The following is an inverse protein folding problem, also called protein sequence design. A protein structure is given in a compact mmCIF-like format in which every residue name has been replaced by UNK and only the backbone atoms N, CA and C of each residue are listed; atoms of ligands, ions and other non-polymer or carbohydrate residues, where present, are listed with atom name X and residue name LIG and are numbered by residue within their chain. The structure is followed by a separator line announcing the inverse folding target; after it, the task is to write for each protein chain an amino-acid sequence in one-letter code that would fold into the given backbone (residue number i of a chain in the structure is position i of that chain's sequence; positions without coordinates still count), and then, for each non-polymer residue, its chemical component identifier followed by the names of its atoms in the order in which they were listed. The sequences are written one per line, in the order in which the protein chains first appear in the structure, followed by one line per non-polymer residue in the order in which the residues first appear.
data_IF_529998859575
#
_entry.id   IF_529998859575
#
_cell.length_a   1.000
_cell.length_b   1.000
_cell.length_c   1.000
_cell.angle_alpha   90.00
_cell.angle_beta   90.00
_cell.angle_gamma   90.00
#
_symmetry.space_group_name_H-M   'P 1'
#
loop_
_entity.id
_entity.type
_entity.pdbx_description
1 polymer ?
#
# COMPACT_ATOMS: atom_id res chain seq x y z
N UNK A 1 43.62 -6.85 -22.56
CA UNK A 1 44.16 -6.56 -21.66
C UNK A 1 43.92 -4.80 -21.21
N UNK A 2 42.74 -4.97 -20.51
CA UNK A 2 41.95 -3.59 -20.42
C UNK A 2 41.76 -2.69 -18.86
N UNK A 3 42.62 -1.93 -19.13
CA UNK A 3 42.99 -0.69 -18.00
C UNK A 3 41.69 -0.05 -17.82
N UNK A 4 40.66 -0.61 -16.90
CA UNK A 4 39.12 0.08 -16.85
C UNK A 4 40.08 0.60 -15.26
N UNK A 5 40.15 1.88 -15.45
CA UNK A 5 40.48 3.04 -14.53
C UNK A 5 38.54 2.84 -13.85
N UNK A 6 38.78 2.11 -12.77
CA UNK A 6 37.40 2.19 -12.03
C UNK A 6 37.72 3.45 -11.18
N UNK A 7 36.78 4.67 -11.24
CA UNK A 7 36.95 5.82 -10.28
C UNK A 7 36.59 5.12 -9.02
N UNK A 8 37.82 5.63 -7.54
CA UNK A 8 37.05 5.45 -6.63
C UNK A 8 36.01 6.03 -5.98
N UNK A 9 35.21 5.31 -5.38
CA UNK A 9 34.02 6.06 -5.04
C UNK A 9 34.43 6.29 -3.44
N UNK A 10 34.61 7.63 -3.22
CA UNK A 10 35.06 8.30 -2.08
C UNK A 10 33.79 7.83 -1.05
N UNK A 11 33.73 7.61 0.22
CA UNK A 11 32.24 7.16 1.13
C UNK A 11 32.67 8.35 1.60
N UNK A 12 31.87 9.76 2.21
CA UNK A 12 31.69 10.62 2.88
C UNK A 12 31.73 9.44 4.29
N UNK A 13 33.04 9.97 5.15
CA UNK A 13 32.91 9.54 6.64
C UNK A 13 32.24 10.51 7.11
N UNK A 14 31.12 9.84 7.80
CA UNK A 14 31.28 10.56 9.29
C UNK A 14 31.84 9.82 10.48
N UNK A 15 32.55 9.85 11.09
CA UNK A 15 33.16 9.98 12.72
C UNK A 15 33.85 8.40 12.51
N UNK A 16 35.16 8.51 12.49
CA UNK A 16 36.36 8.14 13.41
C UNK A 16 36.13 6.70 14.03
N UNK A 17 36.87 5.46 13.30
CA UNK A 17 38.03 5.09 14.42
C UNK A 17 39.16 4.35 13.11
N UNK A 18 40.54 4.38 14.01
CA UNK A 18 41.45 4.45 13.24
C UNK A 18 41.68 2.81 12.91
N UNK A 19 41.90 2.48 11.88
CA UNK A 19 42.76 1.28 11.23
C UNK A 19 43.58 1.45 9.67
N UNK A 20 44.33 0.65 9.75
CA UNK A 20 45.64 0.78 8.42
C UNK A 20 44.74 0.93 7.05
N UNK A 21 44.93 2.01 6.42
CA UNK A 21 44.56 1.56 4.87
C UNK A 21 45.57 0.69 3.86
N UNK A 22 44.93 0.05 4.08
CA UNK A 22 45.54 -1.49 2.83
C UNK A 22 44.55 -1.19 1.77
N UNK A 23 45.06 -0.14 0.76
CA UNK A 23 44.32 -0.18 -0.90
C UNK A 23 44.72 -1.19 -1.25
N UNK A 24 44.06 -2.52 -1.10
CA UNK A 24 43.76 -3.31 -1.85
C UNK A 24 42.91 -3.07 -3.24
N UNK A 25 44.01 -2.66 -4.53
CA UNK A 25 43.45 -2.82 -5.72
C UNK A 25 43.28 -4.31 -6.32
N UNK A 26 41.99 -4.89 -6.21
CA UNK A 26 41.62 -5.93 -6.63
C UNK A 26 41.66 -5.64 -8.30
N UNK A 27 42.35 -6.41 -8.64
CA UNK A 27 42.98 -6.55 -9.96
C UNK A 27 42.54 -7.69 -10.18
N UNK A 28 41.04 -7.95 -11.52
CA UNK A 28 40.32 -8.85 -11.72
C UNK A 28 41.02 -9.46 -13.17
N UNK A 29 42.04 -10.67 -13.09
CA UNK A 29 42.67 -10.77 -14.49
C UNK A 29 41.49 -11.90 -15.00
N UNK A 30 40.88 -11.25 -16.63
CA UNK A 30 40.15 -12.02 -17.71
C UNK A 30 41.70 -12.85 -18.42
N UNK A 31 41.44 -13.77 -18.39
CA UNK A 31 42.68 -14.38 -19.71
C UNK A 31 41.71 -14.69 -20.96
N UNK A 32 42.85 -14.61 -22.21
CA UNK A 32 42.23 -14.48 -23.31
C UNK A 32 42.46 -16.10 -23.38
N UNK A 33 41.61 -16.70 -23.19
CA UNK A 33 41.01 -18.14 -23.93
C UNK A 33 41.28 -18.17 -25.72
N UNK A 34 41.89 -17.99 -26.26
CA UNK A 34 41.86 -18.93 -28.20
C UNK A 34 40.62 -18.70 -28.63
N UNK A 35 40.26 -17.30 -29.28
CA UNK A 35 39.20 -17.44 -30.12
C UNK A 35 40.11 -17.38 -31.82
N UNK A 36 40.76 -18.25 -32.45
CA UNK A 36 40.86 -18.38 -33.64
C UNK A 36 39.33 -18.05 -34.51
N UNK A 37 39.61 -16.49 -35.26
CA UNK A 37 38.68 -15.40 -35.90
C UNK A 37 38.61 -16.04 -37.17
N UNK A 38 38.75 -17.17 -37.87
CA UNK A 38 38.76 -17.54 -39.49
C UNK A 38 36.94 -16.86 -39.75
N UNK A 39 37.29 -15.53 -39.94
CA UNK A 39 36.44 -14.96 -41.35
C UNK A 39 36.11 -13.44 -40.86
N UNK A 40 37.44 -12.91 -41.93
CA UNK A 40 37.45 -11.24 -41.83
C UNK A 40 38.44 -10.92 -43.42
N UNK A 41 38.21 -11.93 -44.47
CA UNK A 41 38.20 -11.68 -45.59
C UNK A 41 36.57 -11.38 -46.35
N UNK A 42 35.91 -9.98 -46.70
CA UNK A 42 35.59 -9.56 -47.76
C UNK A 42 34.80 -8.49 -47.27
N UNK A 43 35.27 -7.43 -46.80
CA UNK A 43 34.39 -5.78 -47.14
C UNK A 43 34.88 -5.04 -47.86
N UNK A 44 35.40 -5.00 -49.72
CA UNK A 44 35.21 -3.81 -50.07
C UNK A 44 34.17 -3.82 -51.29
N UNK A 45 33.95 -3.22 -51.41
CA UNK A 45 32.85 -2.37 -52.69
C UNK A 45 31.56 -1.69 -52.77
N UNK A 46 31.77 -0.20 -53.10
CA UNK A 46 30.39 0.67 -52.92
C UNK A 46 29.24 0.31 -53.84
N UNK A 47 28.43 0.96 -53.58
CA UNK A 47 27.22 1.34 -54.43
C UNK A 47 26.89 0.77 -56.07
N UNK A 48 25.70 0.07 -56.14
CA UNK A 48 24.17 0.48 -56.83
C UNK A 48 23.66 -0.49 -58.05
N UNK A 49 22.37 -0.64 -57.69
CA UNK A 49 21.96 -0.66 -59.20
C UNK A 49 20.85 -2.04 -59.41
N UNK A 50 19.96 -2.27 -58.95
CA UNK A 50 18.79 -3.10 -59.48
C UNK A 50 19.02 -4.62 -60.11
N UNK A 51 18.21 -5.34 -59.93
CA UNK A 51 16.76 -6.23 -60.62
C UNK A 51 17.31 -7.60 -60.20
N UNK A 52 16.02 -8.19 -60.54
CA UNK A 52 15.67 -9.57 -59.76
C UNK A 52 16.04 -11.03 -60.81
N UNK A 53 15.98 -12.02 -60.30
CA UNK A 53 15.95 -13.45 -60.90
C UNK A 53 16.97 -14.06 -61.42
N UNK A 54 17.83 -14.81 -60.45
CA UNK A 54 17.69 -16.36 -61.20
C UNK A 54 18.31 -17.42 -60.41
N UNK A 55 18.28 -18.40 -60.04
CA UNK A 55 18.73 -20.15 -59.58
C UNK A 55 20.16 -20.29 -59.55
N UNK A 56 20.35 -20.96 -58.73
CA UNK A 56 21.69 -21.56 -58.68
C UNK A 56 22.49 -22.35 -59.37
N UNK A 57 23.63 -22.45 -59.66
CA UNK A 57 24.23 -23.90 -60.40
C UNK A 57 25.87 -23.65 -60.08
N UNK A 58 26.36 -24.79 -59.59
CA UNK A 58 27.91 -25.30 -60.11
C UNK A 58 29.15 -25.08 -59.29
N UNK A 59 29.17 -25.53 -58.00
CA UNK A 59 30.50 -25.91 -57.65
C UNK A 59 31.52 -26.47 -58.45
N UNK A 60 32.99 -26.17 -58.97
CA UNK A 60 33.46 -27.18 -59.25
C UNK A 60 35.33 -25.96 -59.37
N UNK A 61 35.73 -26.15 -57.93
CA UNK A 61 36.84 -26.46 -58.08
C UNK A 61 38.14 -26.05 -59.12
N UNK A 62 39.01 -24.85 -58.78
CA UNK A 62 40.18 -24.74 -58.59
C UNK A 62 41.14 -24.95 -57.68
N UNK A 63 42.05 -26.04 -57.87
CA UNK A 63 43.18 -26.10 -56.40
C UNK A 63 44.02 -26.54 -57.46
N UNK A 64 44.77 -25.61 -58.09
CA UNK A 64 46.39 -26.35 -58.70
C UNK A 64 46.89 -24.96 -59.13
N UNK A 65 47.63 -24.23 -58.56
CA UNK A 65 49.34 -24.05 -58.68
C UNK A 65 50.04 -23.02 -57.30
N UNK A 66 50.97 -24.16 -56.77
CA UNK A 66 51.63 -23.80 -55.83
C UNK A 66 52.62 -23.70 -56.57
N UNK A 67 53.00 -22.48 -57.51
CA UNK A 67 54.61 -22.18 -58.21
C UNK A 67 55.17 -21.47 -57.16
N UNK A 68 56.31 -22.20 -56.56
CA UNK A 68 57.42 -21.69 -55.97
C UNK A 68 57.82 -20.58 -56.92
N UNK A 69 57.87 -19.27 -55.67
CA UNK A 69 58.94 -17.72 -56.27
C UNK A 69 58.08 -16.67 -56.41
N UNK A 70 57.67 -16.34 -55.07
CA UNK A 70 56.81 -14.86 -54.98
C UNK A 70 56.42 -14.67 -53.77
N UNK A 71 57.38 -14.62 -52.77
CA UNK A 71 57.25 -14.07 -51.01
C UNK A 71 56.81 -12.68 -50.81
N UNK A 72 56.92 -12.03 -52.96
CA UNK A 72 57.25 -9.81 -52.36
C UNK A 72 55.82 -9.70 -52.44
N UNK A 73 54.30 -10.29 -53.47
CA UNK A 73 53.43 -9.44 -53.90
C UNK A 73 52.16 -9.21 -52.29
N UNK A 74 52.57 -10.14 -51.80
CA UNK A 74 51.17 -9.94 -50.48
C UNK A 74 51.93 -8.77 -49.40
N UNK A 75 52.77 -8.85 -49.23
CA UNK A 75 53.76 -7.79 -48.45
C UNK A 75 53.18 -6.64 -48.43
N UNK A 76 53.90 -6.67 -49.77
CA UNK A 76 53.68 -4.98 -50.57
C UNK A 76 52.30 -4.38 -50.41
N UNK A 77 51.03 -5.64 -50.10
CA UNK A 77 49.38 -5.03 -50.15
C UNK A 77 49.33 -4.52 -48.62
N UNK A 78 50.07 -5.36 -47.66
CA UNK A 78 49.54 -5.34 -46.00
C UNK A 78 50.48 -3.84 -45.82
N UNK A 79 51.56 -3.80 -46.25
CA UNK A 79 51.93 -2.16 -45.65
C UNK A 79 51.68 -1.14 -47.00
N UNK A 80 51.07 -1.22 -47.75
CA UNK A 80 50.26 -0.33 -47.67
C UNK A 80 48.96 0.60 -47.31
N UNK A 81 48.28 -0.55 -46.69
CA UNK A 81 47.12 -0.70 -46.11
C UNK A 81 47.67 -0.17 -44.63
N UNK A 82 48.92 -0.95 -44.25
CA UNK A 82 49.25 0.00 -43.30
C UNK A 82 49.04 1.69 -42.68
N UNK A 83 50.27 1.98 -43.85
CA UNK A 83 50.40 3.25 -44.47
C UNK A 83 49.10 4.15 -44.19
N UNK A 84 48.22 3.59 -45.12
CA UNK A 84 46.65 3.93 -45.24
C UNK A 84 46.29 4.64 -43.76
N UNK A 85 46.02 3.67 -42.82
CA UNK A 85 45.64 3.76 -41.51
C UNK A 85 46.38 4.30 -40.27
N UNK A 86 47.69 4.34 -40.96
CA UNK A 86 48.74 5.21 -39.91
C UNK A 86 48.52 6.77 -40.44
N UNK A 87 48.28 6.79 -41.65
CA UNK A 87 47.76 7.81 -42.05
C UNK A 87 46.22 8.60 -41.34
N UNK A 88 45.22 7.72 -41.44
CA UNK A 88 44.10 7.97 -40.81
C UNK A 88 43.74 8.54 -39.12
N UNK A 89 45.14 7.49 -38.43
CA UNK A 89 45.57 7.92 -36.92
C UNK A 89 46.42 9.36 -36.65
N UNK A 90 46.52 9.84 -38.16
CA UNK A 90 47.15 11.09 -37.89
C UNK A 90 48.40 11.80 -38.33
N UNK A 91 49.48 10.42 -38.71
CA UNK A 91 50.75 10.24 -38.82
C UNK A 91 50.80 10.62 -40.39
N UNK A 92 51.49 11.26 -41.28
CA UNK A 92 52.28 10.83 -42.62
C UNK A 92 53.35 10.11 -42.68
N UNK A 93 52.90 8.73 -42.71
CA UNK A 93 53.83 7.61 -43.61
C UNK A 93 54.41 7.63 -44.86
N UNK A 94 55.17 7.70 -45.69
CA UNK A 94 54.99 7.71 -47.10
C UNK A 94 55.76 6.09 -47.50
N UNK A 95 55.68 5.01 -48.12
CA UNK A 95 55.74 3.72 -48.08
C UNK A 95 57.27 3.35 -48.33
N UNK A 96 57.88 4.86 -48.38
CA UNK A 96 59.61 4.72 -48.92
C UNK A 96 59.91 4.34 -47.25
N UNK A 97 59.36 5.07 -46.28
CA UNK A 97 59.83 5.29 -44.96
C UNK A 97 59.50 4.08 -43.88
N UNK A 98 58.23 3.15 -44.71
CA UNK A 98 58.18 1.84 -44.36
C UNK A 98 59.80 0.60 -44.98
N UNK A 99 60.14 1.21 -46.23
CA UNK A 99 60.95 0.14 -46.99
C UNK A 99 62.40 0.28 -46.34
N UNK A 100 62.35 1.83 -45.26
CA UNK A 100 63.51 1.99 -44.86
C UNK A 100 63.58 2.83 -43.69
N UNK A 101 63.24 2.47 -42.57
CA UNK A 101 62.93 2.83 -41.17
C UNK A 101 63.92 3.70 -40.73
N UNK A 102 63.92 5.21 -40.48
CA UNK A 102 64.55 6.18 -39.84
C UNK A 102 63.65 6.10 -38.23
N UNK A 103 64.48 5.65 -37.05
CA UNK A 103 64.55 5.65 -35.72
C UNK A 103 63.86 7.16 -35.32
N UNK A 104 64.14 8.59 -36.02
CA UNK A 104 63.63 9.33 -35.62
C UNK A 104 62.03 10.02 -35.97
N UNK A 105 61.38 9.03 -37.26
CA UNK A 105 60.24 8.90 -37.28
C UNK A 105 59.44 7.76 -36.71
N UNK A 106 60.01 6.91 -36.44
CA UNK A 106 59.42 5.49 -35.80
C UNK A 106 58.80 5.55 -34.40
N UNK A 107 59.80 6.55 -33.84
CA UNK A 107 59.89 6.39 -32.57
C UNK A 107 58.48 7.85 -32.34
N UNK A 108 58.28 8.73 -32.71
CA UNK A 108 56.92 9.17 -32.33
C UNK A 108 55.36 8.57 -32.98
N UNK A 109 55.70 7.59 -33.70
CA UNK A 109 54.79 6.42 -34.48
C UNK A 109 54.28 6.06 -32.88
N UNK A 110 55.16 4.97 -32.15
CA UNK A 110 55.11 4.17 -31.13
C UNK A 110 55.05 5.40 -29.94
N UNK A 111 54.80 6.28 -29.77
CA UNK A 111 54.43 7.13 -28.72
C UNK A 111 53.04 7.40 -29.32
N UNK A 112 52.72 7.66 -30.78
CA UNK A 112 51.14 7.53 -30.95
C UNK A 112 50.55 6.57 -30.20
N UNK A 113 50.69 5.03 -30.73
CA UNK A 113 50.26 4.71 -30.57
C UNK A 113 50.04 4.08 -28.98
N UNK A 114 51.01 4.01 -28.08
CA UNK A 114 51.10 4.53 -26.85
C UNK A 114 49.78 5.45 -26.08
N UNK A 115 49.25 6.79 -26.82
CA UNK A 115 49.06 7.91 -26.67
C UNK A 115 47.40 7.14 -26.47
N UNK A 116 46.97 6.64 -28.30
CA UNK A 116 45.52 6.21 -28.83
C UNK A 116 45.10 5.48 -27.40
N UNK A 117 46.18 4.12 -27.40
CA UNK A 117 45.65 2.86 -26.76
C UNK A 117 45.63 2.81 -25.49
N UNK A 118 46.41 3.41 -24.62
CA UNK A 118 46.70 3.51 -23.07
C UNK A 118 46.71 5.09 -22.85
N UNK A 119 46.36 6.04 -23.46
CA UNK A 119 46.28 7.31 -23.25
C UNK A 119 47.78 8.16 -22.05
N UNK A 120 48.68 7.41 -22.70
CA UNK A 120 49.81 7.62 -21.80
C UNK A 120 51.03 7.83 -22.72
N UNK A 121 51.78 9.49 -22.28
CA UNK A 121 52.67 9.78 -23.20
C UNK A 121 54.02 9.89 -22.33
N UNK A 122 55.26 10.16 -22.61
CA UNK A 122 56.43 9.81 -22.31
C UNK A 122 56.64 10.97 -20.68
N UNK A 123 55.64 11.67 -20.92
CA UNK A 123 55.44 13.15 -19.64
C UNK A 123 54.60 12.44 -18.58
N UNK A 124 53.48 11.94 -18.60
CA UNK A 124 52.94 11.06 -17.75
C UNK A 124 53.60 10.27 -17.24
N UNK A 125 54.44 9.60 -17.55
CA UNK A 125 55.69 8.67 -17.12
C UNK A 125 56.55 8.72 -16.20
N UNK A 126 57.13 10.05 -16.41
CA UNK A 126 58.26 11.14 -15.78
C UNK A 126 58.04 11.01 -14.41
N UNK A 127 56.80 11.75 -13.79
CA UNK A 127 56.96 11.77 -12.32
C UNK A 127 57.23 10.58 -11.74
N UNK A 128 56.68 9.43 -12.01
CA UNK A 128 56.87 7.97 -11.56
C UNK A 128 57.88 7.52 -11.24
N UNK A 129 59.07 7.68 -12.77
CA UNK A 129 60.27 6.96 -12.84
C UNK A 129 61.04 7.90 -11.87
N UNK A 130 60.61 9.38 -11.67
CA UNK A 130 61.38 10.14 -10.96
C UNK A 130 61.63 9.58 -9.39
N UNK A 131 60.32 9.72 -9.34
CA UNK A 131 59.88 8.79 -7.67
C UNK A 131 60.79 7.64 -7.40
N UNK A 132 60.73 6.43 -8.33
CA UNK A 132 61.13 5.54 -8.89
C UNK A 132 62.92 5.59 -8.73
N UNK A 133 63.73 6.56 -9.17
CA UNK A 133 65.02 6.91 -9.11
C UNK A 133 65.31 7.53 -7.89
N UNK A 134 64.56 8.11 -7.64
CA UNK A 134 64.68 9.03 -6.09
C UNK A 134 64.95 7.97 -4.61
N UNK A 135 64.20 6.92 -5.06
CA UNK A 135 64.02 6.21 -4.62
C UNK A 135 64.82 4.92 -4.39
N UNK A 136 64.96 4.29 -5.57
CA UNK A 136 66.08 3.46 -5.88
C UNK A 136 67.65 3.62 -5.69
N UNK A 137 68.03 4.91 -5.85
CA UNK A 137 69.24 5.56 -6.16
C UNK A 137 69.81 6.96 -5.50
N UNK A 138 68.56 6.74 -4.87
CA UNK A 138 68.96 8.45 -3.35
C UNK A 138 69.85 9.96 -4.09
N UNK A 139 70.41 9.72 -3.25
CA UNK A 139 71.37 10.89 -3.78
C UNK A 139 72.21 10.87 -5.06
N UNK A 140 72.25 9.58 -5.60
CA UNK A 140 72.58 8.87 -6.88
C UNK A 140 71.62 9.18 -7.74
N UNK A 141 70.60 9.41 -7.91
CA UNK A 141 69.51 9.76 -9.00
C UNK A 141 69.35 10.47 -10.00
N UNK A 142 70.43 11.18 -10.60
CA UNK A 142 70.85 12.56 -11.24
C UNK A 142 72.11 11.65 -11.97
N UNK A 143 72.37 10.53 -12.11
CA UNK A 143 73.79 9.53 -12.54
C UNK A 143 73.11 9.13 -14.16
N UNK A 144 71.32 8.76 -13.89
CA UNK A 144 71.23 8.15 -15.26
C UNK A 144 69.99 9.80 -15.97
N UNK A 145 70.80 10.10 -17.08
CA UNK A 145 70.10 11.28 -17.75
C UNK A 145 68.13 10.92 -18.14
N UNK A 146 67.59 12.14 -17.21
CA UNK A 146 65.83 11.93 -17.13
C UNK A 146 65.65 11.83 -18.45
N UNK A 147 65.98 12.01 -19.55
CA UNK A 147 65.78 11.53 -21.18
C UNK A 147 65.25 10.05 -21.18
N UNK A 148 66.85 9.07 -20.73
CA UNK A 148 67.20 7.98 -20.66
C UNK A 148 65.97 6.90 -19.56
N UNK A 149 65.96 7.57 -18.59
CA UNK A 149 65.19 7.38 -17.48
C UNK A 149 63.65 7.31 -17.91
N UNK A 150 62.68 8.08 -18.51
CA UNK A 150 61.63 8.17 -18.87
C UNK A 150 61.32 7.40 -19.63
N UNK A 151 62.26 7.16 -20.87
CA UNK A 151 62.22 6.27 -22.47
C UNK A 151 62.60 4.82 -21.81
N UNK A 152 62.61 4.52 -20.81
CA UNK A 152 63.05 3.25 -20.34
C UNK A 152 61.80 3.01 -19.21
N UNK A 153 61.18 4.04 -18.65
CA UNK A 153 59.70 3.69 -18.17
C UNK A 153 58.79 3.85 -19.56
N UNK A 154 58.49 4.36 -20.34
CA UNK A 154 57.80 4.35 -21.38
C UNK A 154 58.05 3.01 -22.27
N UNK A 155 59.23 2.87 -22.72
CA UNK A 155 59.21 1.47 -23.15
C UNK A 155 58.46 -0.06 -22.47
N UNK A 156 58.78 0.46 -20.87
CA UNK A 156 58.20 -0.44 -20.47
C UNK A 156 56.34 -0.55 -20.26
N UNK A 157 56.05 0.47 -20.54
CA UNK A 157 54.41 0.74 -21.12
C UNK A 157 54.27 0.00 -22.31
N UNK A 158 55.33 0.50 -23.26
CA UNK A 158 55.06 0.06 -24.82
C UNK A 158 55.16 -1.46 -24.73
N UNK A 159 55.87 -2.47 -24.04
CA UNK A 159 56.22 -3.83 -24.18
C UNK A 159 54.61 -3.96 -23.39
N UNK A 160 54.28 -3.61 -22.73
CA UNK A 160 53.14 -3.94 -21.90
C UNK A 160 51.72 -3.86 -23.04
N UNK A 161 51.94 -2.67 -24.09
CA UNK A 161 50.88 -2.60 -25.44
C UNK A 161 51.42 -3.90 -26.08
N UNK A 162 52.65 -4.32 -26.74
CA UNK A 162 52.67 -5.23 -27.60
C UNK A 162 52.80 -6.46 -27.17
N UNK A 163 52.48 -6.47 -26.01
CA UNK A 163 52.23 -7.87 -25.48
C UNK A 163 50.76 -8.05 -25.49
N UNK A 164 49.84 -7.18 -25.27
CA UNK A 164 48.69 -7.13 -25.76
C UNK A 164 48.35 -6.89 -27.49
N UNK A 165 48.96 -6.30 -27.82
CA UNK A 165 48.71 -6.94 -29.40
C UNK A 165 49.44 -8.34 -29.75
N UNK A 166 49.47 -8.89 -28.98
CA UNK A 166 49.91 -9.92 -29.41
C UNK A 166 51.78 -10.26 -29.57
N UNK A 167 52.64 -9.34 -29.41
CA UNK A 167 53.70 -9.68 -29.87
C UNK A 167 54.69 -9.72 -28.57
N UNK A 168 54.75 -11.28 -28.65
CA UNK A 168 55.94 -11.54 -26.94
C UNK A 168 57.33 -10.72 -26.60
N UNK A 169 58.00 -10.92 -28.14
CA UNK A 169 59.55 -10.44 -28.33
C UNK A 169 59.62 -9.10 -28.62
N UNK A 170 59.04 -8.11 -28.27
CA UNK A 170 58.86 -6.78 -28.50
C UNK A 170 60.12 -6.45 -27.55
N UNK A 171 61.56 -5.55 -28.08
CA UNK A 171 62.63 -5.84 -27.26
C UNK A 171 63.39 -4.31 -27.44
N UNK A 172 63.87 -3.56 -27.18
CA UNK A 172 64.78 -2.16 -27.25
C UNK A 172 65.13 -1.89 -28.24
N UNK A 173 65.99 -2.86 -29.25
CA UNK A 173 65.97 -2.93 -30.38
C UNK A 173 65.22 -2.12 -31.54
N UNK A 174 63.68 -2.81 -31.52
CA UNK A 174 62.33 -2.26 -31.69
C UNK A 174 62.26 -0.98 -31.59
N UNK A 175 63.21 0.09 -31.36
CA UNK A 175 63.15 1.17 -30.92
C UNK A 175 64.07 2.34 -32.18
N UNK A 176 64.94 1.65 -32.53
CA UNK A 176 65.96 2.00 -32.65
C UNK A 176 66.82 1.35 -33.86
N UNK A 177 66.48 0.14 -34.52
CA UNK A 177 67.27 -0.49 -35.21
C UNK A 177 66.38 -1.66 -35.58
N UNK A 178 65.45 -1.00 -36.22
CA UNK A 178 63.79 -1.86 -36.63
C UNK A 178 64.46 -2.79 -38.72
N UNK A 179 63.70 -3.84 -38.39
CA UNK A 179 64.09 -3.81 -40.31
C UNK A 179 62.52 -3.88 -40.67
N UNK A 180 62.74 -3.59 -41.66
CA UNK A 180 61.38 -3.12 -42.39
C UNK A 180 60.10 -4.21 -42.44
N UNK A 181 60.50 -5.51 -42.36
CA UNK A 181 59.41 -6.69 -42.33
C UNK A 181 58.86 -6.75 -40.70
N UNK A 182 60.19 -6.50 -39.84
CA UNK A 182 59.58 -6.37 -38.36
C UNK A 182 58.79 -5.53 -38.04
N UNK A 183 59.05 -4.07 -38.39
CA UNK A 183 58.70 -2.63 -38.45
C UNK A 183 56.43 -3.25 -39.08
N UNK A 184 56.95 -3.93 -40.50
CA UNK A 184 55.47 -4.32 -40.90
C UNK A 184 54.74 -4.64 -40.03
N UNK A 185 55.15 -5.91 -39.51
CA UNK A 185 54.37 -7.20 -38.73
C UNK A 185 53.58 -6.58 -37.28
N UNK A 186 54.83 -5.54 -36.33
CA UNK A 186 54.69 -4.79 -35.52
C UNK A 186 53.09 -3.56 -35.22
N UNK A 187 53.41 -2.81 -36.41
CA UNK A 187 52.32 -2.34 -37.16
C UNK A 187 50.68 -2.76 -37.59
N UNK A 188 50.99 -3.59 -38.08
CA UNK A 188 50.04 -4.87 -38.94
C UNK A 188 48.88 -4.90 -37.17
N UNK A 189 49.65 -5.77 -36.38
CA UNK A 189 48.80 -5.91 -35.27
C UNK A 189 48.53 -4.81 -33.94
N UNK A 190 49.27 -3.41 -34.16
CA UNK A 190 48.57 -2.36 -33.47
C UNK A 190 47.35 -1.91 -33.98
N UNK A 191 47.45 -2.10 -35.43
CA UNK A 191 46.74 -1.37 -35.97
C UNK A 191 44.93 -2.31 -35.99
N UNK A 192 45.28 -3.88 -36.28
CA UNK A 192 44.52 -4.72 -35.32
C UNK A 192 43.80 -4.72 -34.42
N UNK A 193 44.44 -4.36 -33.54
CA UNK A 193 44.18 -3.98 -31.37
C UNK A 193 43.31 -2.38 -31.59
N UNK A 194 43.81 -1.58 -32.84
CA UNK A 194 42.83 -0.56 -32.70
C UNK A 194 41.64 -0.52 -33.66
N UNK A 195 41.67 -1.06 -34.88
CA UNK A 195 40.53 -1.27 -35.34
C UNK A 195 39.47 -2.55 -34.11
N UNK A 196 39.76 -3.36 -33.62
CA UNK A 196 39.22 -4.08 -32.89
C UNK A 196 38.58 -3.21 -31.87
N UNK A 197 39.55 -2.04 -30.92
CA UNK A 197 38.80 -1.43 -30.08
C UNK A 197 37.68 -0.35 -30.39
N UNK A 198 37.82 0.39 -31.76
CA UNK A 198 37.11 1.02 -32.36
C UNK A 198 35.81 0.21 -32.82
N UNK A 199 35.66 -1.11 -32.93
CA UNK A 199 34.55 -1.64 -33.02
C UNK A 199 33.96 -1.56 -31.44
N UNK A 200 34.47 -1.71 -30.73
CA UNK A 200 34.27 -2.24 -29.26
C UNK A 200 33.42 -0.94 -28.33
N UNK A 201 34.07 0.49 -28.88
CA UNK A 201 33.64 1.78 -28.73
C UNK A 201 32.42 1.95 -28.87
N UNK A 202 31.27 1.35 -29.46
CA UNK A 202 29.70 1.33 -29.82
C UNK A 202 29.13 0.94 -28.25
N UNK A 203 29.90 -0.47 -27.64
CA UNK A 203 29.01 -0.77 -26.66
C UNK A 203 29.74 -0.71 -25.16
N UNK A 204 30.93 -0.15 -25.34
CA UNK A 204 31.44 0.85 -24.51
C UNK A 204 30.55 2.33 -23.75
N UNK A 205 30.23 2.85 -25.00
CA UNK A 205 29.15 3.97 -24.89
C UNK A 205 27.74 3.67 -24.47
N UNK A 206 27.21 2.54 -25.08
CA UNK A 206 26.28 2.38 -24.41
C UNK A 206 26.01 1.76 -22.82
N UNK A 207 27.11 1.26 -22.22
CA UNK A 207 27.53 1.18 -21.02
C UNK A 207 27.87 2.26 -20.21
N UNK A 208 28.42 2.90 -20.85
CA UNK A 208 28.91 4.31 -20.09
C UNK A 208 27.40 5.46 -19.48
N UNK A 209 26.74 5.14 -21.40
CA UNK A 209 25.47 5.72 -21.04
C UNK A 209 24.38 5.30 -19.85
N UNK A 210 24.40 4.27 -20.17
CA UNK A 210 23.56 3.93 -18.89
C UNK A 210 24.48 3.86 -17.36
N UNK A 211 25.33 3.39 -16.94
CA UNK A 211 25.92 4.14 -15.66
C UNK A 211 25.65 5.60 -15.82
N UNK A 212 26.10 6.62 -16.54
CA UNK A 212 25.29 7.92 -16.53
C UNK A 212 24.05 7.99 -15.83
N UNK A 213 22.91 7.32 -16.63
CA UNK A 213 22.05 7.39 -16.27
C UNK A 213 21.24 6.93 -14.80
N UNK A 214 22.03 5.81 -14.48
CA UNK A 214 22.03 5.51 -13.28
C UNK A 214 22.34 6.44 -12.33
N UNK A 215 23.94 7.05 -12.51
CA UNK A 215 24.26 7.66 -11.42
C UNK A 215 23.28 8.89 -11.62
N UNK A 216 22.75 9.36 -12.39
CA UNK A 216 22.07 10.82 -12.22
C UNK A 216 20.85 10.10 -11.46
N UNK A 217 19.84 9.13 -11.94
CA UNK A 217 19.13 8.71 -11.03
C UNK A 217 19.64 8.82 -9.90
N UNK A 218 20.49 8.01 -9.04
CA UNK A 218 20.89 7.86 -7.75
C UNK A 218 20.91 9.13 -7.07
N UNK A 219 21.57 10.57 -7.71
CA UNK A 219 21.75 11.91 -7.34
C UNK A 219 20.52 12.66 -7.21
N UNK A 220 19.77 12.53 -7.81
CA UNK A 220 17.89 13.23 -7.99
C UNK A 220 17.49 12.01 -6.77
N UNK A 221 17.68 10.81 -6.58
CA UNK A 221 17.17 10.29 -5.34
C UNK A 221 17.63 10.64 -4.01
N UNK A 222 18.70 11.14 -4.12
CA UNK A 222 19.76 11.77 -3.26
C UNK A 222 19.16 13.18 -2.14
N UNK A 223 18.83 13.98 -3.49
CA UNK A 223 18.71 15.05 -3.58
C UNK A 223 16.84 15.11 -2.54
N UNK A 224 16.28 14.34 -3.15
CA UNK A 224 14.87 14.36 -2.76
C UNK A 224 14.70 13.74 -0.83
N UNK A 225 15.22 12.47 -0.85
CA UNK A 225 15.33 12.30 0.49
C UNK A 225 16.12 13.38 1.41
N UNK A 226 17.11 14.07 1.37
CA UNK A 226 17.50 15.50 1.37
C UNK A 226 16.61 16.45 1.69
N UNK A 227 15.49 16.72 0.89
CA UNK A 227 14.70 17.90 0.65
C UNK A 227 13.23 16.69 2.08
N UNK A 228 12.73 15.33 1.62
CA UNK A 228 11.93 14.81 2.75
C UNK A 228 12.50 15.03 3.94
N UNK A 229 13.78 14.80 4.38
CA UNK A 229 14.36 14.61 5.58
C UNK A 229 14.32 16.34 6.38
N UNK A 230 14.13 17.54 5.54
CA UNK A 230 14.49 18.71 6.15
C UNK A 230 12.87 18.97 6.48
N UNK A 231 12.06 18.47 5.43
CA UNK A 231 10.66 19.00 5.78
C UNK A 231 10.21 18.16 6.93
N UNK A 232 10.48 17.04 6.92
CA UNK A 232 9.99 16.08 8.11
C UNK A 232 10.98 16.76 9.57
N UNK A 233 11.72 17.44 9.44
CA UNK A 233 12.74 18.21 10.89
C UNK A 233 11.78 19.30 11.31
N UNK A 234 11.55 20.29 10.37
CA UNK A 234 10.44 21.00 10.30
C UNK A 234 9.08 20.77 10.82
N UNK A 235 8.22 19.79 10.19
CA UNK A 235 6.95 19.16 10.64
C UNK A 235 7.36 18.68 12.53
N UNK A 236 8.21 18.31 12.55
CA UNK A 236 8.47 17.55 13.94
C UNK A 236 8.75 19.22 14.76
N UNK A 237 9.46 20.11 14.66
CA UNK A 237 9.35 21.41 15.31
C UNK A 237 8.27 21.67 15.47
N UNK A 238 7.18 22.25 14.18
CA UNK A 238 6.32 22.82 14.11
C UNK A 238 5.35 21.93 15.11
N UNK A 239 5.07 20.27 14.99
CA UNK A 239 4.36 19.83 16.09
C UNK A 239 4.61 19.99 17.62
N UNK A 240 6.26 20.03 18.21
CA UNK A 240 6.43 20.53 19.44
C UNK A 240 6.42 21.76 19.73
N UNK A 241 6.77 22.55 19.05
CA UNK A 241 5.64 23.87 18.96
C UNK A 241 4.36 24.44 19.38
N UNK A 242 3.66 23.47 18.74
CA UNK A 242 1.82 23.49 18.50
C UNK A 242 1.39 22.25 19.82
N UNK A 243 2.44 21.13 20.50
CA UNK A 243 2.32 20.58 21.21
C UNK A 243 1.76 21.46 22.71
N UNK A 244 3.02 22.00 22.97
CA UNK A 244 3.31 22.80 24.08
C UNK A 244 2.51 23.95 24.09
N UNK A 245 1.93 24.39 23.04
CA UNK A 245 0.82 25.73 23.31
C UNK A 245 -0.31 24.68 22.92
N UNK A 246 -0.40 23.96 22.91
CA UNK A 246 -2.16 22.68 23.36
C UNK A 246 -2.58 22.52 24.72
N UNK A 247 -0.95 22.21 24.97
CA UNK A 247 -1.14 21.83 26.51
C UNK A 247 -1.45 22.48 27.46
N UNK A 248 -0.98 23.84 27.22
CA UNK A 248 -1.20 24.96 28.49
C UNK A 248 -2.33 25.56 27.49
N UNK A 249 -3.12 25.33 26.81
CA UNK A 249 -4.08 25.72 26.59
C UNK A 249 -5.45 24.73 27.29
N UNK A 250 -5.35 23.21 27.11
CA UNK A 250 -5.87 22.29 27.99
C UNK A 250 -5.66 22.69 29.43
N UNK A 251 -4.36 22.74 30.17
CA UNK A 251 -4.44 22.67 31.11
C UNK A 251 -5.52 24.24 31.55
N UNK A 252 -5.24 24.99 31.35
CA UNK A 252 -6.37 26.28 31.05
C UNK A 252 -7.34 26.20 31.14
N UNK A 253 -8.01 25.18 30.25
CA UNK A 253 -9.86 25.04 29.89
C UNK A 253 -10.19 23.63 31.12
N UNK A 254 -9.08 22.55 31.36
CA UNK A 254 -9.93 22.00 32.80
C UNK A 254 -9.84 22.87 33.79
N UNK A 255 -8.78 23.76 34.23
CA UNK A 255 -8.56 24.62 35.61
C UNK A 255 -10.19 25.62 35.51
N UNK A 256 -10.80 26.20 34.00
CA UNK A 256 -11.98 26.69 34.40
C UNK A 256 -13.36 25.81 34.08
N UNK A 257 -13.14 24.30 33.73
CA UNK A 257 -14.17 23.54 33.92
C UNK A 257 -13.99 23.36 35.37
N UNK A 258 -13.05 23.21 36.36
CA UNK A 258 -13.39 22.39 37.69
C UNK A 258 -13.70 24.23 38.38
N UNK A 259 -13.35 25.12 37.83
CA UNK A 259 -13.86 26.71 38.92
C UNK A 259 -15.35 26.42 38.22
N UNK A 260 -16.08 25.82 37.02
CA UNK A 260 -17.16 26.11 36.65
C UNK A 260 -18.30 25.09 37.32
N UNK A 261 -17.75 24.06 37.52
CA UNK A 261 -18.11 22.95 37.81
C UNK A 261 -18.38 23.40 39.89
N UNK A 262 -17.48 23.41 40.57
CA UNK A 262 -17.57 24.06 41.69
C UNK A 262 -18.46 25.37 41.62
N UNK A 263 -18.36 26.61 40.99
CA UNK A 263 -19.47 27.35 40.99
C UNK A 263 -20.90 26.93 40.64
N UNK A 264 -21.04 25.87 40.06
CA UNK A 264 -22.47 25.39 39.42
C UNK A 264 -22.89 24.90 40.72
N UNK A 265 -22.35 23.72 41.33
CA UNK A 265 -22.31 23.08 42.57
C UNK A 265 -22.91 24.26 43.87
N UNK A 266 -21.78 25.28 44.33
CA UNK A 266 -21.83 26.69 45.22
C UNK A 266 -23.53 27.19 44.22
N UNK A 267 -24.05 26.99 43.38
CA UNK A 267 -25.17 28.33 42.59
C UNK A 267 -26.41 27.05 42.83
N UNK A 268 -26.61 25.78 42.94
CA UNK A 268 -27.30 25.11 43.46
C UNK A 268 -27.57 24.97 44.68
N UNK A 269 -26.83 24.66 45.50
CA UNK A 269 -26.92 24.67 47.03
C UNK A 269 -27.36 26.19 47.55
N UNK A 270 -27.22 27.12 47.02
CA UNK A 270 -27.64 28.11 47.24
C UNK A 270 -29.46 28.50 46.84
N UNK A 271 -29.38 27.58 45.79
CA UNK A 271 -31.25 27.81 44.92
C UNK A 271 -31.67 26.79 45.90
N UNK A 272 -31.28 26.09 46.60
CA UNK A 272 -32.13 24.99 47.28
C UNK A 272 -32.19 25.74 49.21
N UNK A 273 -31.17 26.19 49.19
CA UNK A 273 -31.27 27.26 50.66
C UNK A 273 -32.46 28.07 49.83
N UNK A 274 -32.56 28.83 48.73
CA UNK A 274 -33.36 30.09 48.84
C UNK A 274 -34.44 29.38 48.83
N UNK A 275 -34.97 27.87 48.19
CA UNK A 275 -36.50 27.68 47.84
C UNK A 275 -37.02 26.73 49.63
N UNK A 276 -35.93 26.36 50.31
CA UNK A 276 -36.28 26.28 51.80
C UNK A 276 -36.76 27.77 52.49
N UNK A 277 -36.14 29.00 52.25
CA UNK A 277 -36.69 30.01 52.72
C UNK A 277 -37.76 29.94 52.37
N UNK A 278 -37.81 29.89 51.12
CA UNK A 278 -39.59 31.13 50.42
C UNK A 278 -40.52 29.65 51.20
N UNK A 279 -39.92 28.18 50.82
CA UNK A 279 -41.04 27.17 51.81
C UNK A 279 -41.40 27.71 53.27
N UNK A 280 -40.11 27.84 53.95
CA UNK A 280 -40.45 28.64 55.47
C UNK A 280 -41.11 29.83 55.60
N UNK A 281 -40.63 30.68 54.68
CA UNK A 281 -41.80 31.87 54.56
C UNK A 281 -43.24 31.64 54.35
N UNK A 282 -43.31 31.00 53.22
CA UNK A 282 -44.99 30.73 52.88
C UNK A 282 -45.55 29.78 54.18
N UNK A 283 -44.74 28.67 55.07
CA UNK A 283 -45.12 28.60 56.30
C UNK A 283 -45.38 29.34 57.43
N UNK A 284 -44.64 30.44 57.53
CA UNK A 284 -45.10 31.71 58.00
C UNK A 284 -45.93 32.30 58.09
N UNK A 285 -46.34 32.61 56.40
CA UNK A 285 -47.80 33.24 56.21
C UNK A 285 -49.04 32.81 56.30
N UNK A 286 -48.71 31.22 56.13
CA UNK A 286 -50.35 30.49 56.62
C UNK A 286 -50.11 30.51 58.00
N UNK A 287 -49.45 30.07 58.93
CA UNK A 287 -49.31 30.62 60.16
C UNK A 287 -49.91 31.82 60.93
N UNK A 288 -49.32 32.86 60.03
CA UNK A 288 -49.85 34.32 60.23
C UNK A 288 -51.23 34.31 59.62
N UNK A 289 -51.86 34.22 59.08
CA UNK A 289 -53.20 34.08 58.08
C UNK A 289 -54.39 33.14 59.40
N UNK A 290 -54.18 32.02 59.17
CA UNK A 290 -54.47 31.30 60.56
C UNK A 290 -54.96 31.76 61.99
N UNK A 291 -53.70 32.37 62.10
CA UNK A 291 -53.89 33.08 63.59
C UNK A 291 -54.35 34.63 63.57
N UNK A 292 -54.47 34.85 62.19
CA UNK A 292 -55.47 36.39 61.93
C UNK A 292 -56.73 35.83 61.68
N UNK A 293 -57.26 35.03 61.29
CA UNK A 293 -58.33 34.57 61.11
C UNK A 293 -58.79 33.60 62.54
N UNK A 294 -58.27 33.29 63.49
CA UNK A 294 -58.45 32.52 64.79
C UNK A 294 -58.90 33.58 65.58
N UNK A 295 -58.03 34.87 65.35
CA UNK A 295 -58.44 36.24 66.51
C UNK A 295 -59.36 36.64 66.02
N UNK A 296 -59.42 36.65 64.50
CA UNK A 296 -60.59 37.43 64.17
C UNK A 296 -62.11 37.13 64.38
N UNK A 297 -62.13 35.57 64.31
CA UNK A 297 -63.54 34.67 64.95
C UNK A 297 -63.50 35.01 66.68
N UNK A 298 -62.11 34.73 67.41
CA UNK A 298 -62.49 35.17 68.95
C UNK A 298 -63.11 36.35 69.26
N UNK A 299 -62.59 37.22 68.18
CA UNK A 299 -63.29 38.86 68.64
C UNK A 299 -64.81 38.58 68.76
N UNK A 300 -65.05 38.25 67.28
CA UNK A 300 -66.64 37.63 66.61
C UNK A 300 -67.53 37.07 68.14
N UNK A 301 -66.91 36.00 68.63
CA UNK A 301 -67.44 35.04 69.28
C UNK A 301 -67.51 35.84 70.51
N UNK A 302 -66.69 36.90 70.88
CA UNK A 302 -66.48 38.33 72.03
C UNK A 302 -67.47 38.88 71.79
N UNK A 303 -67.61 39.55 71.07
CA UNK A 303 -69.23 40.37 70.86
C UNK A 303 -69.80 40.00 70.63
N UNK A 304 -70.12 38.20 70.14
CA UNK A 304 -71.68 37.48 70.53
C UNK A 304 -71.80 37.23 71.75
N UNK A 305 -70.74 36.98 72.45
CA UNK A 305 -71.28 36.50 73.92
C UNK A 305 -71.36 38.11 74.95
N UNK A 306 -70.93 38.79 74.76
CA UNK A 306 -71.10 40.36 74.78
C UNK A 306 -72.67 40.75 74.75
N UNK A 307 -72.84 40.24 73.48
CA UNK A 307 -74.67 40.46 73.22
C UNK A 307 -75.30 39.81 73.86
N UNK A 308 -75.15 37.93 73.85
CA UNK A 308 -75.62 37.30 74.82
C UNK A 308 -75.77 37.36 76.28
N UNK A 309 -74.91 38.10 76.73
CA UNK A 309 -74.52 38.51 78.13
C UNK A 309 -76.11 39.73 78.17
N UNK A 310 -76.47 40.39 77.11
CA UNK A 310 -76.90 41.46 77.14
C UNK A 310 -78.45 41.18 77.27
N UNK A 311 -78.94 39.84 76.59
CA UNK A 311 -80.06 39.36 76.28
C UNK A 311 -80.93 38.50 77.69
N UNK A 312 -82.29 38.64 77.63
CA UNK A 312 -82.28 37.91 78.66
C UNK A 312 -83.32 36.45 79.13
N UNK A 313 -83.18 35.60 80.19
CA UNK A 313 -83.04 34.37 80.00
C UNK A 313 -84.15 33.71 79.69
N UNK A 314 -85.32 34.67 79.19
CA UNK A 314 -86.59 34.18 78.47
C UNK A 314 -86.04 33.58 76.62
N UNK A 315 -85.05 35.10 76.37
CA UNK A 315 -84.65 34.27 74.37
C UNK A 315 -84.02 33.39 74.65
N UNK A 316 -82.60 32.75 75.54
CA UNK A 316 -82.04 31.51 75.78
C UNK A 316 -83.06 30.46 75.58
N UNK A 317 -84.16 30.01 76.64
CA UNK A 317 -85.26 29.50 76.26
C UNK A 317 -86.27 28.73 75.13
N UNK A 318 -85.92 30.18 73.90
CA UNK A 318 -86.64 29.52 72.68
C UNK A 318 -85.16 29.42 71.98
N UNK A 319 -84.32 29.92 72.11
CA UNK A 319 -82.92 29.41 71.83
C UNK A 319 -82.85 27.55 71.57
N UNK A 320 -82.60 27.63 73.08
CA UNK A 320 -83.10 25.81 73.39
C UNK A 320 -83.78 25.23 72.81
N UNK A 321 -85.19 25.26 72.68
CA UNK A 321 -86.25 24.64 72.21
C UNK A 321 -85.78 24.61 70.21
N UNK A 322 -85.43 26.00 69.63
CA UNK A 322 -85.11 25.83 68.01
C UNK A 322 -84.44 24.78 68.21
N UNK A 323 -83.05 24.67 68.85
CA UNK A 323 -81.79 24.01 68.66
C UNK A 323 -82.13 22.47 68.97
N UNK A 324 -82.96 22.18 69.68
CA UNK A 324 -83.92 20.81 69.70
C UNK A 324 -84.69 20.65 68.98
N UNK A 325 -85.21 21.12 68.24
CA UNK A 325 -86.18 20.81 67.06
C UNK A 325 -85.53 20.51 65.66
N UNK A 326 -84.23 21.23 65.89
CA UNK A 326 -83.58 21.26 64.44
C UNK A 326 -82.38 20.21 64.78
N UNK A 327 -82.56 19.59 66.23
CA UNK A 327 -81.25 18.70 65.82
C UNK A 327 -82.51 17.15 66.00
N UNK A 328 -83.85 17.17 66.35
CA UNK A 328 -84.69 16.14 65.83
C UNK A 328 -84.98 16.57 64.22
N UNK A 329 -84.94 17.12 63.56
CA UNK A 329 -85.05 17.21 62.02
C UNK A 329 -83.50 16.75 61.69
N UNK A 330 -82.35 17.00 62.34
CA UNK A 330 -80.87 16.74 61.37
C UNK A 330 -80.83 15.05 61.46
N UNK A 331 -81.47 14.56 63.40
CA UNK A 331 -81.27 12.98 63.99
C UNK A 331 -82.20 12.67 62.63
N UNK A 332 -83.34 13.13 62.32
CA UNK A 332 -84.55 12.07 61.13
C UNK A 332 -83.98 12.30 59.68
N UNK A 333 -83.08 13.64 59.13
CA UNK A 333 -82.44 14.15 58.04
C UNK A 333 -81.38 12.66 58.07
N UNK A 334 -80.37 12.37 59.22
CA UNK A 334 -79.47 11.60 59.30
C UNK A 334 -79.50 10.26 58.94
N UNK A 335 -80.96 9.88 59.38
CA UNK A 335 -81.61 8.47 59.66
C UNK A 335 -81.67 8.13 58.18
N UNK A 336 -82.53 9.24 57.54
CA UNK A 336 -82.77 8.85 55.64
C UNK A 336 -81.66 8.30 55.24
N UNK A 337 -80.59 9.61 55.61
CA UNK A 337 -79.12 9.47 54.97
C UNK A 337 -78.69 8.12 54.74
N UNK A 338 -78.47 7.19 56.05
CA UNK A 338 -77.99 6.26 56.22
C UNK A 338 -79.21 5.18 56.06
N UNK A 339 -80.21 5.31 55.97
CA UNK A 339 -80.84 3.98 55.37
C UNK A 339 -80.58 4.17 53.45
N UNK A 340 -80.34 5.13 53.39
CA UNK A 340 -79.76 5.43 51.74
C UNK A 340 -78.15 5.07 51.47
N UNK A 341 -77.43 5.21 52.29
CA UNK A 341 -75.93 4.56 52.24
C UNK A 341 -76.41 3.19 52.24
N UNK A 342 -77.14 2.60 53.48
CA UNK A 342 -77.01 1.11 53.61
C UNK A 342 -77.85 0.46 52.20
N UNK A 343 -78.66 0.94 51.76
CA UNK A 343 -78.78 0.58 49.97
C UNK A 343 -78.15 0.70 48.94
N UNK A 344 -77.18 1.89 49.06
CA UNK A 344 -76.34 2.29 48.30
C UNK A 344 -75.12 0.94 48.25
N UNK A 345 -74.96 0.58 49.47
CA UNK A 345 -73.33 -0.25 50.23
C UNK A 345 -73.98 -1.69 49.76
N UNK A 346 -75.54 -2.50 49.99
CA UNK A 346 -75.78 -2.89 49.61
C UNK A 346 -75.78 -3.43 47.68
N UNK A 347 -76.16 -2.26 46.82
CA UNK A 347 -75.84 -1.93 45.64
C UNK A 347 -74.71 -2.04 44.99
N UNK A 348 -73.45 -1.44 45.75
CA UNK A 348 -72.12 -1.61 45.76
C UNK A 348 -71.59 -2.90 45.46
N UNK A 349 -71.93 -3.43 47.12
CA UNK A 349 -71.67 -5.17 47.27
C UNK A 349 -72.42 -6.01 45.65
N UNK A 350 -73.47 -5.81 45.09
CA UNK A 350 -73.80 -6.69 44.33
C UNK A 350 -73.28 -6.05 42.71
N UNK A 351 -72.21 -4.97 42.27
CA UNK A 351 -72.08 -4.96 41.66
C UNK A 351 -70.11 -5.40 41.69
N UNK A 352 -69.90 -5.56 43.75
CA UNK A 352 -68.49 -6.12 43.22
C UNK A 352 -68.82 -7.55 42.93
N UNK A 353 -69.51 -8.04 43.09
CA UNK A 353 -69.92 -9.53 43.06
C UNK A 353 -70.19 -9.64 41.17
N UNK A 354 -70.73 -8.49 40.37
CA UNK A 354 -71.02 -8.69 38.59
C UNK A 354 -69.57 -8.84 38.51
N UNK A 355 -68.81 -7.96 39.09
CA UNK A 355 -67.53 -7.63 38.39
C UNK A 355 -66.41 -9.09 38.57
N UNK A 356 -66.53 -9.61 39.46
CA UNK A 356 -66.30 -10.87 40.35
C UNK A 356 -66.28 -11.87 38.72
N UNK A 357 -67.96 -11.38 38.69
CA UNK A 357 -68.63 -13.04 37.68
C UNK A 357 -68.19 -12.35 36.49
N UNK A 358 -68.14 -11.28 36.04
CA UNK A 358 -67.25 -10.67 34.54
C UNK A 358 -66.26 -11.29 34.46
N UNK A 359 -65.03 -10.86 35.76
CA UNK A 359 -63.68 -11.45 35.18
C UNK A 359 -64.17 -12.95 35.04
N UNK A 360 -64.28 -13.73 35.89
CA UNK A 360 -64.62 -15.23 35.64
C UNK A 360 -65.26 -15.69 34.04
N UNK A 361 -65.92 -14.77 33.58
CA UNK A 361 -66.34 -14.94 31.93
C UNK A 361 -65.57 -14.29 31.32
N UNK A 362 -64.97 -13.31 31.59
CA UNK A 362 -63.67 -13.62 30.91
C UNK A 362 -62.30 -14.34 30.60
N UNK A 363 -61.99 -15.05 31.46
CA UNK A 363 -61.53 -15.80 31.91
C UNK A 363 -61.59 -16.92 31.27
N UNK A 364 -62.77 -17.75 31.17
CA UNK A 364 -63.41 -18.36 30.99
C UNK A 364 -63.74 -18.02 29.21
N UNK A 365 -64.23 -17.12 28.59
CA UNK A 365 -63.84 -16.50 27.09
C UNK A 365 -62.21 -17.07 26.83
N UNK A 366 -61.27 -16.45 27.71
CA UNK A 366 -59.98 -16.72 27.32
C UNK A 366 -59.47 -18.30 27.02
N UNK A 367 -60.12 -19.23 27.77
CA UNK A 367 -59.65 -20.77 27.87
C UNK A 367 -60.46 -21.45 26.49
N UNK A 368 -61.49 -20.78 26.23
CA UNK A 368 -62.20 -21.35 25.02
C UNK A 368 -61.94 -20.47 23.57
N UNK A 369 -60.68 -19.49 23.56
CA UNK A 369 -60.07 -18.73 22.79
C UNK A 369 -59.09 -19.83 22.02
N UNK A 370 -58.39 -20.98 22.61
CA UNK A 370 -57.47 -21.41 22.29
C UNK A 370 -57.93 -22.92 21.52
N UNK A 371 -59.05 -23.65 22.39
CA UNK A 371 -59.81 -24.20 21.86
C UNK A 371 -60.83 -24.14 20.58
N UNK A 372 -61.02 -22.91 20.51
CA UNK A 372 -62.06 -22.56 19.04
C UNK A 372 -61.04 -22.62 18.18
N UNK A 373 -59.39 -22.25 18.60
CA UNK A 373 -58.10 -21.97 17.48
C UNK A 373 -57.59 -24.02 17.00
N UNK A 374 -57.78 -24.79 18.05
CA UNK A 374 -57.65 -25.87 18.02
C UNK A 374 -58.89 -26.85 16.98
N UNK A 375 -59.99 -26.34 17.62
CA UNK A 375 -61.18 -26.72 16.30
C UNK A 375 -61.16 -26.83 15.30
N UNK A 376 -60.62 -25.15 14.55
CA UNK A 376 -60.22 -24.50 13.26
C UNK A 376 -59.52 -25.56 12.96
N UNK A 377 -58.05 -25.72 13.49
CA UNK A 377 -56.96 -26.42 12.66
C UNK A 377 -57.58 -27.79 13.06
N UNK A 378 -58.46 -28.70 13.73
CA UNK A 378 -59.00 -29.67 13.07
C UNK A 378 -59.84 -29.61 12.35
N UNK A 379 -60.72 -28.27 11.87
CA UNK A 379 -61.71 -29.13 11.40
C UNK A 379 -61.19 -28.64 9.29
N UNK A 380 -59.80 -27.92 9.47
CA UNK A 380 -58.96 -27.82 8.09
C UNK A 380 -58.10 -29.21 8.29
N UNK A 381 -57.68 -30.22 9.01
CA UNK A 381 -57.82 -31.17 8.38
C UNK A 381 -58.70 -32.12 8.59
N UNK A 382 -60.15 -32.45 9.07
CA UNK A 382 -61.00 -32.58 8.53
C UNK A 382 -61.52 -32.44 7.39
N UNK A 383 -61.55 -31.41 6.69
CA UNK A 383 -61.64 -31.05 5.26
C UNK A 383 -60.43 -31.73 4.20
N UNK A 384 -59.26 -31.34 4.49
CA UNK A 384 -57.93 -31.99 4.16
C UNK A 384 -58.72 -33.59 3.79
N UNK A 385 -58.47 -34.41 4.81
CA UNK A 385 -59.06 -35.93 5.07
C UNK A 385 -60.40 -36.13 4.50
N UNK A 386 -61.46 -35.00 3.95
CA UNK A 386 -62.31 -35.52 3.63
C UNK A 386 -62.29 -34.86 1.91
N UNK A 387 -61.48 -33.95 1.51
CA UNK A 387 -60.88 -34.09 0.35
C UNK A 387 -60.31 -35.13 -0.28
N UNK A 388 -59.05 -35.85 0.92
CA UNK A 388 -58.38 -36.83 0.23
C UNK A 388 -59.73 -38.32 0.15
N UNK A 389 -60.66 -38.31 1.03
CA UNK A 389 -61.81 -38.90 0.74
C UNK A 389 -62.73 -39.21 -0.16
N UNK A 390 -62.83 -38.03 -1.11
CA UNK A 390 -63.76 -37.43 -2.08
C UNK A 390 -62.59 -37.85 -3.35
N UNK A 391 -61.46 -37.72 -3.33
CA UNK A 391 -60.57 -38.68 -4.86
C UNK A 391 -60.60 -40.01 -4.66
N UNK A 392 -60.59 -40.41 -2.80
CA UNK A 392 -60.76 -42.06 -3.00
C UNK A 392 -61.86 -42.39 -3.35
N UNK A 393 -63.06 -42.35 -3.33
CA UNK A 393 -64.16 -42.33 -3.51
C UNK A 393 -64.46 -42.11 -4.97
N UNK A 394 -64.01 -41.22 -6.09
CA UNK A 394 -63.89 -41.38 -7.21
C UNK A 394 -63.46 -41.98 -7.79
N UNK A 395 -62.04 -41.97 -7.33
CA UNK A 395 -61.18 -43.61 -7.97
C UNK A 395 -62.60 -45.07 -7.82
N UNK A 396 -62.63 -45.20 -6.40
CA UNK A 396 -63.97 -46.07 -6.38
C UNK A 396 -64.77 -46.26 -7.42
N UNK A 397 -65.25 -45.06 -7.44
CA UNK A 397 -66.72 -44.98 -8.63
C UNK A 397 -65.97 -45.19 -10.09
N UNK A 398 -64.78 -45.16 -10.36
CA UNK A 398 -64.61 -45.16 -11.46
C UNK A 398 -63.84 -46.98 -11.82
N UNK A 399 -63.46 -47.79 -10.72
CA UNK A 399 -63.20 -48.75 -10.33
C UNK A 399 -64.69 -49.62 -10.45
N UNK A 400 -65.57 -49.12 -9.92
CA UNK A 400 -67.18 -50.04 -10.01
C UNK A 400 -67.53 -49.70 -11.52
N UNK A 401 -67.07 -48.44 -12.41
CA UNK A 401 -67.52 -48.13 -13.49
C UNK A 401 -66.84 -49.51 -14.32
N UNK A 402 -65.63 -49.78 -13.86
CA UNK A 402 -64.67 -50.58 -14.76
C UNK A 402 -65.36 -51.89 -14.55
N UNK A 403 -65.60 -52.40 -12.68
CA UNK A 403 -65.82 -53.51 -12.31
C UNK A 403 -67.23 -54.03 -13.48
N UNK A 404 -68.15 -52.97 -13.56
CA UNK A 404 -69.21 -52.83 -13.88
C UNK A 404 -69.25 -52.99 -15.16
N UNK A 405 -68.59 -52.85 -16.13
CA UNK A 405 -68.20 -53.24 -17.59
C UNK A 405 -67.42 -54.38 -17.50
N UNK A 406 -66.38 -54.06 -16.91
CA UNK A 406 -66.01 -55.78 -16.91
C UNK A 406 -67.15 -57.10 -16.93
N UNK A 407 -68.48 -56.75 -15.77
CA UNK A 407 -69.55 -57.71 -15.56
C UNK A 407 -70.59 -57.64 -16.65
N UNK A 408 -70.31 -56.83 -17.29
CA UNK A 408 -70.98 -56.79 -18.37
C UNK A 408 -70.43 -57.62 -19.53
N UNK A 409 -69.27 -57.46 -19.60
CA UNK A 409 -68.79 -58.54 -20.56
C UNK A 409 -68.60 -59.56 -20.29
N UNK A 410 -68.71 -60.25 -19.12
CA UNK A 410 -68.78 -61.43 -18.49
C UNK A 410 -70.12 -61.64 -18.52
N UNK A 411 -71.63 -61.08 -18.13
CA UNK A 411 -72.68 -61.31 -18.84
C UNK A 411 -73.05 -61.57 -20.01
N UNK A 412 -72.20 -61.04 -20.62
CA UNK A 412 -72.80 -60.85 -22.19
C UNK A 412 -72.00 -62.85 -22.69
N UNK A 413 -70.40 -62.80 -22.02
CA UNK A 413 -70.25 -63.95 -22.05
C UNK A 413 -71.00 -64.77 -21.31
N UNK A 414 -71.58 -65.08 -20.53
CA UNK A 414 -72.61 -66.14 -19.70
C UNK A 414 -73.49 -65.84 -20.83
N UNK A 415 -74.77 -64.69 -21.12
CA UNK A 415 -75.41 -65.77 -21.80
C UNK A 415 -75.67 -66.19 -23.30
N UNK A 416 -74.60 -66.00 -23.98
CA UNK A 416 -73.90 -66.88 -25.05
C UNK A 416 -73.90 -68.26 -24.98
N UNK A 417 -73.63 -68.38 -23.37
CA UNK A 417 -73.31 -70.11 -23.07
C UNK A 417 -74.94 -70.68 -22.65
N UNK A 418 -76.07 -69.43 -21.87
CA UNK A 418 -77.07 -70.22 -21.72
C UNK A 418 -78.12 -70.18 -22.66
N UNK A 419 -78.10 -68.95 -23.85
CA UNK A 419 -78.55 -69.45 -25.38
C UNK A 419 -78.28 -70.53 -25.62
N UNK A 420 -76.38 -71.27 -25.72
CA UNK A 420 -76.66 -72.91 -26.46
C UNK A 420 -77.42 -73.79 -25.18
N UNK A 421 -77.64 -73.55 -23.89
CA UNK A 421 -78.23 -74.71 -23.31
C UNK A 421 -79.85 -74.61 -23.04
N UNK A 422 -80.14 -73.23 -23.28
CA UNK A 422 -82.15 -73.72 -23.53
C UNK A 422 -82.66 -74.31 -24.42
N UNK A 423 -81.91 -74.88 -25.68
CA UNK A 423 -82.19 -75.02 -27.33
C UNK A 423 -81.98 -76.96 -26.82
N UNK A 424 -82.44 -77.89 -25.99
CA UNK A 424 -81.74 -79.06 -25.42
C UNK A 424 -82.54 -79.12 -24.06
#
# INVERSE_FOLDING_TARGET
MFLVKLFTCAKPDGDQAAAHDHHITTIVFVTPQTLTCTDCVTTTQLKASTSRDNKPQGRKAIRAQRGENGVQPAIQHHTQLAAECIHDLGFNLSRADLEKPNPAQVQPIFELFADELLNTTREMVQPAMREVAEDMCGEFADVIPTDTRDLVGFYGQLQQLMLACGIKDFSFSDLYKLTPDRLAKIFSHAINLVRFRESQMAVMDEHLGQTESVKKRIEMLRDEVDKLGMQVEQERRNQQATEARTEEKKHRNNKLTELLSTTLSATGNLRSQVDELKDFKSQLVKRLREQSSTLARLRQESERMQSCLRESPSTLHDSVADLRDSLSRESGQADAVEKNHRALQTWVDVIDLVAVHVDESVKALHDIVPDVTREEEKAELSKATADELSKARKKERQLEQDMAMRRRQVDTWGERIKESSTRS
#
